data_IF_998236840843
#
_entry.id   IF_998236840843
#
_cell.length_a   1.000
_cell.length_b   1.000
_cell.length_c   1.000
_cell.angle_alpha   90.00
_cell.angle_beta   90.00
_cell.angle_gamma   90.00
#
_symmetry.space_group_name_H-M   'P 1'
#
loop_
_entity.id
_entity.type
_entity.pdbx_description
1 polymer ?
#
# COMPACT_ATOMS: atom_id res chain seq x y z
N UNK A 1 -7.96 12.09 19.24
CA UNK A 1 -8.81 10.67 18.84
C UNK A 1 -10.01 11.07 18.02
N UNK A 2 -9.50 10.64 16.63
CA UNK A 2 -10.79 11.08 15.56
C UNK A 2 -12.16 9.35 16.04
N UNK A 3 -12.93 9.78 16.41
CA UNK A 3 -14.23 9.06 16.42
C UNK A 3 -14.44 7.70 14.98
N UNK A 4 -14.08 6.73 14.87
CA UNK A 4 -14.18 5.60 13.80
C UNK A 4 -15.32 5.08 13.68
N UNK A 5 -16.31 5.87 12.82
CA UNK A 5 -18.01 5.11 12.78
C UNK A 5 -17.26 4.42 12.27
N UNK A 6 -18.61 3.71 11.50
CA UNK A 6 -18.51 2.08 11.05
C UNK A 6 -18.17 2.10 9.32
N UNK A 7 -18.47 3.27 8.65
CA UNK A 7 -18.26 3.70 7.33
C UNK A 7 -16.01 3.54 7.24
N UNK A 8 -15.64 4.05 8.08
CA UNK A 8 -14.29 4.21 7.60
C UNK A 8 -13.84 2.90 8.14
N UNK A 9 -13.60 2.34 9.03
CA UNK A 9 -13.47 0.59 8.69
C UNK A 9 -13.51 0.09 7.48
N UNK A 10 -14.54 -0.06 7.10
CA UNK A 10 -14.84 -0.77 5.64
C UNK A 10 -14.15 0.57 4.64
N UNK A 11 -14.40 1.34 4.47
CA UNK A 11 -13.46 1.78 3.54
C UNK A 11 -11.70 1.86 3.72
N UNK A 12 -11.71 1.69 5.05
CA UNK A 12 -10.27 1.24 4.84
C UNK A 12 -9.67 -0.46 4.46
N UNK A 13 -10.48 -1.11 4.58
CA UNK A 13 -10.73 -2.98 4.51
C UNK A 13 -10.85 -3.07 2.44
N UNK A 14 -11.13 -1.68 2.44
CA UNK A 14 -11.67 -1.93 1.02
C UNK A 14 -10.29 -1.79 -0.16
N UNK A 15 -9.99 -0.68 0.28
CA UNK A 15 -8.55 -0.29 -0.47
C UNK A 15 -7.54 -1.40 -0.01
N UNK A 16 -7.51 -2.33 1.07
CA UNK A 16 -6.35 -3.27 1.11
C UNK A 16 -6.99 -4.22 0.68
N UNK A 17 -8.06 -4.99 0.23
CA UNK A 17 -8.31 -5.84 -1.09
C UNK A 17 -8.14 -4.89 -2.12
N UNK A 18 -7.84 -4.25 -2.72
CA UNK A 18 -7.83 -3.56 -3.93
C UNK A 18 -6.19 -3.76 -4.04
N UNK A 19 -5.29 -3.59 -2.97
CA UNK A 19 -3.80 -3.34 -2.93
C UNK A 19 -3.14 -4.70 -3.16
N UNK A 20 -3.62 -6.12 -2.44
CA UNK A 20 -4.22 -7.28 -2.62
C UNK A 20 -4.26 -7.78 -4.15
N UNK A 21 -5.15 -7.24 -4.63
CA UNK A 21 -4.86 -7.52 -6.21
C UNK A 21 -4.34 -7.13 -7.18
N UNK A 22 -3.68 -5.50 -6.90
CA UNK A 22 -2.62 -5.40 -8.02
C UNK A 22 -1.05 -6.43 -7.30
N UNK A 23 -1.24 -6.77 -6.12
CA UNK A 23 0.25 -7.43 -5.43
C UNK A 23 -0.31 -8.66 -6.71
N UNK A 24 -1.68 -9.61 -6.66
CA UNK A 24 -1.75 -10.82 -7.45
C UNK A 24 -1.45 -10.56 -9.09
N UNK A 25 -1.86 -9.51 -9.46
CA UNK A 25 -1.79 -9.26 -11.06
C UNK A 25 0.22 -8.53 -11.40
N UNK A 26 0.25 -8.42 -9.99
CA UNK A 26 2.08 -8.72 -10.18
C UNK A 26 2.72 -9.53 -10.38
N UNK A 27 2.46 -10.65 -9.68
CA UNK A 27 3.00 -11.24 -9.43
C UNK A 27 2.86 -12.62 -11.00
N UNK A 28 1.41 -12.04 -11.75
CA UNK A 28 1.12 -12.98 -12.93
C UNK A 28 2.23 -12.52 -13.81
N UNK A 29 2.48 -11.38 -13.37
CA UNK A 29 3.35 -10.63 -14.56
C UNK A 29 4.41 -10.78 -14.23
N UNK A 30 5.14 -11.24 -13.53
CA UNK A 30 6.75 -11.79 -13.13
C UNK A 30 7.03 -10.17 -12.47
N UNK A 31 6.64 -9.58 -11.90
CA UNK A 31 6.86 -8.36 -11.61
C UNK A 31 7.47 -7.92 -10.26
N UNK A 32 7.83 -7.53 -9.73
CA UNK A 32 8.57 -7.15 -8.03
C UNK A 32 7.89 -6.61 -7.84
N UNK A 33 7.69 -6.46 -6.36
CA UNK A 33 6.55 -5.37 -5.38
C UNK A 33 6.96 -4.99 -4.06
N UNK A 34 7.15 -3.82 -3.63
CA UNK A 34 7.31 -3.32 -2.38
C UNK A 34 6.41 -2.33 -1.57
N UNK A 35 6.41 -2.14 -0.72
CA UNK A 35 5.25 -1.57 -0.21
C UNK A 35 5.57 -0.67 0.85
N UNK A 36 5.07 0.31 1.55
CA UNK A 36 5.52 1.65 3.10
C UNK A 36 4.64 1.97 3.12
N UNK A 37 4.12 1.86 4.56
CA UNK A 37 3.07 2.74 4.71
C UNK A 37 3.60 3.71 5.76
N UNK A 38 3.06 4.93 5.12
CA UNK A 38 3.83 6.43 5.92
C UNK A 38 3.12 6.33 7.07
N UNK A 39 3.74 6.81 7.82
CA UNK A 39 3.24 7.25 8.95
C UNK A 39 3.44 8.85 9.83
N UNK A 40 2.43 9.24 10.98
CA UNK A 40 2.83 10.40 11.25
C UNK A 40 2.35 11.80 10.15
N UNK A 41 3.35 12.74 10.20
CA UNK A 41 3.19 13.86 8.71
C UNK A 41 3.04 13.69 7.35
N UNK A 42 3.76 12.08 7.36
CA UNK A 42 4.13 11.65 6.15
C UNK A 42 2.62 11.79 5.36
N UNK A 43 2.01 11.03 5.55
CA UNK A 43 0.80 10.72 4.43
C UNK A 43 0.03 12.30 4.01
N UNK A 44 0.14 13.21 4.78
CA UNK A 44 -0.53 14.58 4.60
C UNK A 44 0.45 15.36 3.75
N UNK A 45 1.92 15.72 3.79
CA UNK A 45 2.89 16.04 3.27
C UNK A 45 3.14 15.17 2.15
N UNK A 46 2.75 13.97 1.51
CA UNK A 46 2.54 13.11 0.26
C UNK A 46 1.61 13.93 -0.52
N UNK A 47 0.71 13.41 -0.35
CA UNK A 47 -0.92 14.30 -0.59
C UNK A 47 -0.40 15.66 -0.78
N UNK A 48 0.15 16.74 -0.06
CA UNK A 48 0.50 18.22 -0.29
C UNK A 48 1.46 18.44 -1.33
N UNK A 49 2.46 17.06 -1.44
CA UNK A 49 3.44 17.78 -2.56
C UNK A 49 2.97 17.28 -3.88
N UNK A 50 1.90 15.84 -3.57
CA UNK A 50 1.47 15.55 -5.04
C UNK A 50 -0.01 16.32 -5.71
N UNK A 51 -0.03 16.99 -4.84
CA UNK A 51 -0.93 18.21 -4.96
C UNK A 51 -2.95 17.49 -5.13
N UNK A 52 -2.68 16.55 -4.02
CA UNK A 52 -4.15 15.76 -4.03
C UNK A 52 -5.36 16.29 -3.49
N UNK A 53 -6.61 16.36 -3.77
CA UNK A 53 -7.58 16.97 -3.17
C UNK A 53 -7.85 16.75 -2.16
N UNK A 54 -8.55 17.92 -1.44
CA UNK A 54 -8.82 17.57 0.44
C UNK A 54 -9.99 16.24 0.51
N UNK A 55 -9.00 15.67 1.57
CA UNK A 55 -9.87 13.92 2.04
C UNK A 55 -9.85 13.11 1.31
N UNK A 56 -8.18 12.74 0.31
CA UNK A 56 -8.38 11.98 0.36
C UNK A 56 -7.05 11.47 1.26
N UNK A 57 -7.14 9.84 1.42
CA UNK A 57 -6.18 9.16 2.35
C UNK A 57 -5.40 8.34 1.61
N UNK A 58 -4.09 8.13 2.23
CA UNK A 58 -2.63 7.35 1.38
C UNK A 58 -2.28 6.29 2.70
N UNK A 59 -3.12 5.30 2.33
CA UNK A 59 -3.18 4.30 2.72
C UNK A 59 -1.75 3.53 2.90
N UNK A 60 -0.74 3.44 1.74
CA UNK A 60 0.44 2.76 1.41
C UNK A 60 1.08 3.54 0.31
N UNK A 61 2.38 3.64 0.27
CA UNK A 61 3.14 3.93 -1.22
C UNK A 61 3.59 2.64 -1.91
N UNK A 62 3.07 2.60 -2.86
CA UNK A 62 3.56 1.06 -3.41
C UNK A 62 4.70 1.03 -4.81
N UNK A 63 5.60 0.39 -4.76
CA UNK A 63 6.46 0.34 -5.79
C UNK A 63 6.23 -1.06 -6.47
N UNK A 64 6.71 -0.66 -8.04
CA UNK A 64 6.33 -2.03 -8.85
C UNK A 64 7.38 -1.62 -9.74
N UNK A 65 7.75 -3.04 -10.26
CA UNK A 65 8.92 -3.43 -11.49
C UNK A 65 9.29 -4.09 -11.53
N UNK A 66 10.46 -4.12 -12.59
CA UNK A 66 11.52 -5.64 -12.67
C UNK A 66 12.52 -6.12 -11.58
N UNK A 67 12.61 -6.86 -11.60
CA UNK A 67 13.23 -7.54 -10.19
C UNK A 67 14.70 -7.33 -10.28
N UNK A 68 15.38 -6.66 -9.71
CA UNK A 68 16.90 -6.49 -9.66
C UNK A 68 17.51 -7.58 -9.12
N UNK A 69 18.80 -7.86 -10.38
CA UNK A 69 19.47 -8.87 -9.73
C UNK A 69 20.52 -8.89 -8.27
N UNK A 70 19.44 -9.94 -7.96
CA UNK A 70 20.10 -10.79 -6.55
C UNK A 70 19.21 -9.90 -5.39
N UNK A 71 17.66 -9.70 -5.70
CA UNK A 71 16.92 -9.05 -4.92
C UNK A 71 16.73 -10.48 -4.06
N UNK A 72 16.27 -10.12 -2.87
CA UNK A 72 15.71 -11.40 -1.66
C UNK A 72 14.55 -11.70 -2.16
N UNK A 73 14.13 -12.59 -2.52
CA UNK A 73 12.62 -13.29 -2.50
C UNK A 73 13.02 -14.08 -0.78
N UNK A 74 11.84 -13.67 0.05
CA UNK A 74 12.24 -14.49 1.15
C UNK A 74 11.38 -15.32 1.16
N UNK A 75 11.62 -16.65 0.52
CA UNK A 75 10.89 -18.09 0.09
C UNK A 75 10.41 -18.70 1.25
N UNK A 76 10.37 -17.76 2.56
CA UNK A 76 10.05 -18.91 3.98
C UNK A 76 8.58 -18.24 4.53
N UNK A 77 7.04 -18.84 4.09
CA UNK A 77 6.18 -18.83 4.92
C UNK A 77 6.33 -18.35 6.25
N UNK A 78 6.20 -17.37 6.93
CA UNK A 78 5.49 -16.83 8.16
C UNK A 78 4.43 -17.75 8.61
N UNK A 79 4.41 -18.73 8.78
CA UNK A 79 3.12 -19.42 9.49
C UNK A 79 2.77 -18.71 10.67
N UNK A 80 1.76 -17.79 10.72
CA UNK A 80 0.89 -17.68 11.75
C UNK A 80 0.05 -18.53 12.72
#
# INVERSE_FOLDING_TARGET
MMEVGPRKLMDFVEIWCVIENVFLATTDESLGRSMRIPTEEQPRKILEVLGCPSGYQLPCIIGIGHIAEGAEYRSRFIRI
#
